data_IF_948755913729
#
_entry.id   IF_948755913729
#
_cell.length_a   1.000
_cell.length_b   1.000
_cell.length_c   1.000
_cell.angle_alpha   90.00
_cell.angle_beta   90.00
_cell.angle_gamma   90.00
#
_symmetry.space_group_name_H-M   'P 1'
#
loop_
_entity.id
_entity.type
_entity.pdbx_description
1 polymer ?
#
# COMPACT_ATOMS: atom_id res chain seq x y z
N UNK A 1 10.09 -25.18 7.45
CA UNK A 1 9.03 -24.30 6.63
C UNK A 1 7.92 -23.51 7.05
N UNK A 2 7.92 -22.17 7.49
CA UNK A 2 6.95 -21.31 7.94
C UNK A 2 5.71 -21.38 6.62
N UNK A 3 4.91 -21.74 7.28
CA UNK A 3 3.32 -22.09 6.40
C UNK A 3 2.97 -20.61 6.83
N UNK A 4 3.53 -19.86 5.64
CA UNK A 4 2.58 -18.10 5.91
C UNK A 4 1.14 -18.43 4.60
N UNK A 5 0.27 -18.11 5.26
CA UNK A 5 -1.12 -18.11 4.13
C UNK A 5 -0.56 -17.52 2.82
N UNK A 6 -0.92 -18.57 1.93
CA UNK A 6 -0.94 -18.84 0.46
C UNK A 6 -1.73 -17.07 -0.01
N UNK A 7 -2.82 -17.69 -0.01
CA UNK A 7 -3.68 -16.49 -0.36
C UNK A 7 -5.01 -16.53 0.36
N UNK A 8 -5.71 -15.13 0.44
CA UNK A 8 -7.19 -15.24 0.90
C UNK A 8 -8.20 -14.57 -0.11
N UNK A 9 -9.48 -15.25 0.07
CA UNK A 9 -10.53 -14.52 -0.86
C UNK A 9 -11.31 -13.85 -0.28
N UNK A 10 -11.40 -12.76 -0.61
CA UNK A 10 -12.76 -11.96 0.14
C UNK A 10 -13.80 -11.63 -0.55
N UNK A 11 -14.96 -12.47 -0.32
CA UNK A 11 -16.17 -12.64 -1.84
C UNK A 11 -17.13 -12.18 -0.99
N UNK A 12 -17.36 -11.28 0.67
CA UNK A 12 -18.07 -11.19 1.24
C UNK A 12 -17.82 -9.25 1.75
N UNK A 13 -18.51 -8.36 2.17
CA UNK A 13 -18.20 -6.92 2.58
C UNK A 13 -18.11 -7.09 4.02
N UNK A 14 -17.59 -6.24 4.58
CA UNK A 14 -17.86 -5.87 5.75
C UNK A 14 -16.19 -6.84 6.35
N UNK A 15 -15.26 -6.63 5.85
CA UNK A 15 -14.01 -7.76 5.98
C UNK A 15 -12.76 -6.47 6.32
N UNK A 16 -12.58 -6.88 7.53
CA UNK A 16 -10.89 -6.25 8.22
C UNK A 16 -10.15 -7.43 8.46
N UNK A 17 -9.04 -7.26 7.30
CA UNK A 17 -7.57 -8.36 7.83
C UNK A 17 -6.43 -7.32 8.03
N UNK A 18 -5.80 -7.63 9.12
CA UNK A 18 -4.79 -6.94 9.88
C UNK A 18 -3.80 -7.58 10.73
N UNK A 19 -2.55 -7.64 10.40
CA UNK A 19 -1.19 -8.56 11.12
C UNK A 19 -1.26 -9.68 10.73
N UNK A 20 -1.40 -9.98 8.95
CA UNK A 20 -1.13 -11.24 8.58
C UNK A 20 0.18 -11.03 7.28
N UNK A 21 0.78 -12.11 7.00
CA UNK A 21 1.52 -12.38 5.96
C UNK A 21 1.02 -12.89 5.39
N UNK A 22 0.93 -12.49 4.02
CA UNK A 22 0.27 -13.40 2.69
C UNK A 22 1.26 -13.74 1.61
N UNK A 23 1.54 -14.43 1.26
CA UNK A 23 2.50 -14.95 0.12
C UNK A 23 2.36 -14.21 -0.72
N UNK A 24 0.79 -14.51 -1.34
CA UNK A 24 0.78 -14.13 -2.89
C UNK A 24 -0.41 -13.49 -2.74
N UNK A 25 -1.76 -13.96 -2.42
CA UNK A 25 -2.84 -12.48 -3.02
C UNK A 25 -4.00 -12.79 -2.25
N UNK A 26 -4.27 -11.22 -1.80
CA UNK A 26 -5.56 -11.12 -1.29
C UNK A 26 -6.34 -11.03 -2.68
N UNK A 27 -6.99 -11.73 -2.81
CA UNK A 27 -8.48 -11.47 -3.75
C UNK A 27 -9.54 -11.15 -3.64
N UNK A 28 -9.90 -9.72 -3.94
CA UNK A 28 -10.99 -9.47 -3.71
C UNK A 28 -12.25 -9.62 -4.99
N UNK A 29 -13.31 -10.31 -4.27
CA UNK A 29 -14.42 -10.77 -5.20
C UNK A 29 -13.99 -11.08 -6.64
N UNK A 30 -13.05 -12.37 -6.47
CA UNK A 30 -12.71 -13.05 -7.67
C UNK A 30 -13.48 -14.07 -7.95
N UNK A 31 -14.55 -14.70 -6.82
CA UNK A 31 -15.32 -15.67 -7.30
C UNK A 31 -16.64 -15.22 -7.46
N UNK A 32 -17.11 -13.61 -7.69
CA UNK A 32 -18.27 -13.44 -7.60
C UNK A 32 -18.62 -13.16 -9.28
N UNK A 33 -19.81 -13.33 -9.60
CA UNK A 33 -20.33 -13.05 -10.96
C UNK A 33 -20.56 -11.45 -11.61
N UNK A 34 -21.46 -11.18 -10.26
CA UNK A 34 -22.08 -9.84 -10.57
C UNK A 34 -22.21 -9.17 -9.32
N UNK A 35 -21.76 -8.40 -8.45
CA UNK A 35 -21.99 -7.87 -7.19
C UNK A 35 -20.96 -6.86 -6.55
N UNK A 36 -21.31 -5.82 -5.49
CA UNK A 36 -21.06 -5.11 -4.89
C UNK A 36 -20.24 -6.11 -4.04
N UNK A 37 -18.75 -5.49 -3.60
CA UNK A 37 -17.74 -6.13 -2.58
C UNK A 37 -17.49 -4.81 -1.56
N UNK A 38 -17.89 -4.33 -0.64
CA UNK A 38 -17.81 -3.12 -0.01
C UNK A 38 -17.46 -3.20 1.31
N UNK A 39 -16.87 -2.21 2.06
CA UNK A 39 -16.45 -1.65 3.69
C UNK A 39 -15.03 -2.56 3.89
N UNK A 40 -14.04 -2.73 2.94
CA UNK A 40 -13.15 -3.97 3.16
C UNK A 40 -11.63 -2.81 3.76
N UNK A 41 -11.08 -3.22 4.70
CA UNK A 41 -9.94 -3.15 5.02
C UNK A 41 -8.87 -3.88 5.22
N UNK A 42 -7.91 -3.64 4.51
CA UNK A 42 -6.44 -4.66 4.89
C UNK A 42 -5.20 -3.54 5.69
N UNK A 43 -4.83 -3.98 6.16
CA UNK A 43 -3.89 -2.87 6.95
C UNK A 43 -2.84 -3.70 7.66
N UNK A 44 -1.51 -3.18 8.19
CA UNK A 44 -0.32 -3.84 9.28
C UNK A 44 -0.42 -5.12 8.73
N UNK A 45 0.04 -5.57 7.18
CA UNK A 45 0.22 -6.69 6.90
C UNK A 45 1.34 -6.79 5.46
N UNK A 46 2.09 -7.84 5.59
CA UNK A 46 3.17 -8.11 4.31
C UNK A 46 1.47 -8.81 3.68
N UNK A 47 2.03 -8.66 2.45
CA UNK A 47 0.97 -8.91 1.08
C UNK A 47 2.07 -9.11 -0.28
N UNK A 48 1.49 -10.20 -0.85
CA UNK A 48 1.99 -10.56 -2.29
C UNK A 48 1.55 -9.31 -3.02
N UNK A 49 0.24 -9.60 -3.29
CA UNK A 49 -0.56 -9.00 -3.94
C UNK A 49 -2.30 -8.54 -3.65
N UNK A 50 -3.05 -7.07 -3.84
CA UNK A 50 -3.99 -6.92 -3.76
C UNK A 50 -4.95 -7.06 -5.04
N UNK A 51 -5.62 -8.24 -5.58
CA UNK A 51 -6.07 -8.75 -6.74
C UNK A 51 -7.39 -8.44 -6.33
N UNK A 52 -8.14 -7.73 -7.93
CA UNK A 52 -9.84 -8.09 -7.79
C UNK A 52 -9.45 -8.62 -8.83
N UNK A 53 -10.56 -9.52 -9.33
CA UNK A 53 -10.49 -10.81 -10.41
C UNK A 53 -11.17 -10.37 -11.24
N UNK A 54 -10.90 -10.39 -12.55
CA UNK A 54 -11.36 -10.40 -14.05
C UNK A 54 -12.32 -10.24 -14.54
N UNK A 55 -13.09 -10.30 -13.87
CA UNK A 55 -14.64 -10.13 -14.07
C UNK A 55 -14.80 -9.26 -13.68
N UNK A 56 -15.28 -8.25 -14.56
CA UNK A 56 -15.51 -6.35 -15.00
C UNK A 56 -17.14 -6.33 -14.25
N UNK A 57 -17.51 -7.61 -13.72
CA UNK A 57 -18.77 -7.57 -12.64
C UNK A 57 -19.09 -7.55 -11.71
N UNK A 58 -17.67 -6.73 -11.43
CA UNK A 58 -17.45 -6.16 -9.57
C UNK A 58 -16.94 -5.67 -9.32
N UNK A 59 -18.03 -4.88 -8.30
CA UNK A 59 -17.47 -3.62 -8.25
C UNK A 59 -17.11 -3.45 -6.20
N UNK A 60 -15.84 -3.33 -6.60
CA UNK A 60 -15.16 -3.17 -5.17
C UNK A 60 -15.43 -1.51 -4.62
N UNK A 61 -16.13 -1.63 -3.55
CA UNK A 61 -16.23 -0.04 -3.08
C UNK A 61 -15.72 0.13 -0.93
N UNK A 62 -15.89 1.75 -0.69
CA UNK A 62 -15.27 1.71 0.60
C UNK A 62 -14.34 0.82 0.56
N UNK A 63 -12.99 0.59 -0.11
CA UNK A 63 -11.61 -0.06 0.43
C UNK A 63 -11.01 0.67 1.05
N UNK A 64 -10.24 0.57 2.11
CA UNK A 64 -8.82 0.76 2.58
C UNK A 64 -7.77 -0.03 2.72
N UNK A 65 -6.69 0.04 1.95
CA UNK A 65 -5.18 -0.31 1.98
C UNK A 65 -4.43 0.51 2.56
N UNK A 66 -4.33 0.12 3.60
CA UNK A 66 -2.96 0.97 4.22
C UNK A 66 -2.21 0.13 5.00
N UNK A 67 -0.66 0.75 5.37
CA UNK A 67 0.31 0.39 6.17
C UNK A 67 0.38 -0.89 5.78
N UNK A 68 0.71 -1.40 4.89
CA UNK A 68 0.72 -2.38 4.19
C UNK A 68 2.28 -2.71 3.37
N UNK A 69 2.94 -3.64 3.74
CA UNK A 69 3.87 -4.22 2.91
C UNK A 69 3.76 -5.10 1.52
N UNK A 70 3.42 -4.41 0.52
CA UNK A 70 2.96 -5.12 -0.92
C UNK A 70 4.13 -5.86 -1.73
N UNK A 71 4.24 -6.62 -1.75
CA UNK A 71 5.72 -7.53 -2.86
C UNK A 71 4.66 -7.70 -4.01
N UNK A 72 4.61 -7.54 -5.34
CA UNK A 72 4.87 -7.79 -6.05
C UNK A 72 5.08 -9.00 -7.00
N UNK A 73 4.36 -10.15 -7.23
CA UNK A 73 5.18 -11.49 -7.22
C UNK A 73 4.94 -11.85 -8.74
N UNK A 74 5.48 -12.57 -9.15
CA UNK A 74 5.37 -13.91 -10.45
C UNK A 74 5.50 -12.57 -11.75
N UNK A 75 5.01 -13.54 -12.95
CA UNK A 75 5.28 -12.90 -14.00
C UNK A 75 4.16 -11.64 -14.42
N UNK A 76 3.42 -11.48 -13.90
CA UNK A 76 2.59 -10.17 -14.16
C UNK A 76 2.34 -9.64 -12.63
N UNK A 77 3.69 -8.78 -12.27
CA UNK A 77 3.90 -8.14 -11.50
C UNK A 77 3.12 -6.77 -10.83
N UNK A 78 1.89 -7.04 -10.69
CA UNK A 78 1.08 -6.19 -10.08
C UNK A 78 0.61 -6.01 -8.92
N UNK A 79 0.97 -4.87 -8.11
CA UNK A 79 0.86 -4.56 -6.62
C UNK A 79 -0.51 -4.65 -6.32
N UNK A 80 -1.07 -3.79 -6.60
CA UNK A 80 -2.19 -3.33 -6.85
C UNK A 80 -3.36 -3.60 -8.21
N UNK A 81 -4.05 -4.47 -8.22
CA UNK A 81 -4.98 -4.63 -9.39
C UNK A 81 -6.01 -4.66 -9.20
N UNK A 82 -7.01 -3.42 -9.35
CA UNK A 82 -8.17 -2.83 -9.18
C UNK A 82 -9.11 -2.46 -10.49
N UNK A 83 -9.96 -3.19 -10.89
CA UNK A 83 -10.68 -2.53 -11.88
C UNK A 83 -12.18 -1.41 -12.29
N UNK A 84 -13.00 -1.86 -11.48
CA UNK A 84 -14.20 -1.24 -10.69
C UNK A 84 -14.32 -0.82 -9.53
N UNK A 85 -13.99 0.43 -9.37
CA UNK A 85 -14.11 0.84 -7.86
C UNK A 85 -14.99 1.78 -7.83
N UNK A 86 -15.25 1.99 -6.49
CA UNK A 86 -15.53 3.52 -5.83
C UNK A 86 -15.31 3.81 -4.37
N UNK A 87 -14.07 4.89 -4.07
CA UNK A 87 -13.96 4.96 -2.76
C UNK A 87 -12.73 4.62 -2.02
N UNK A 88 -12.11 4.12 -3.25
CA UNK A 88 -10.73 3.40 -2.67
C UNK A 88 -9.78 3.66 -2.04
N UNK A 89 -9.04 4.03 -1.18
CA UNK A 89 -7.68 4.63 -0.44
C UNK A 89 -6.85 3.80 0.02
N UNK A 90 -6.09 4.61 -0.92
CA UNK A 90 -4.39 3.35 -0.43
C UNK A 90 -3.27 4.09 0.25
N UNK A 91 -3.19 3.83 1.23
CA UNK A 91 -2.58 5.02 1.80
C UNK A 91 -1.19 4.27 3.02
N UNK A 92 0.01 5.15 3.12
CA UNK A 92 0.52 4.82 3.86
C UNK A 92 1.78 3.68 3.43
N UNK A 93 1.63 2.72 2.72
CA UNK A 93 1.62 1.75 2.19
C UNK A 93 3.77 1.78 1.62
N UNK A 94 4.21 0.44 2.09
CA UNK A 94 5.27 0.54 1.24
C UNK A 94 5.24 -1.07 -0.45
N UNK A 95 5.34 -0.21 -1.22
CA UNK A 95 5.25 -1.12 -2.57
C UNK A 95 5.87 -1.41 -3.48
N UNK A 96 6.23 -2.19 -3.57
CA UNK A 96 7.50 -2.93 -4.58
C UNK A 96 7.40 -4.35 -5.77
N UNK A 97 8.03 -4.42 -5.91
CA UNK A 97 8.08 -5.51 -7.34
C UNK A 97 9.38 -6.75 -7.23
N UNK A 98 9.21 -7.93 -6.75
CA UNK A 98 10.47 -8.92 -6.69
C UNK A 98 11.26 -9.01 -7.97
N UNK A 99 10.32 -8.90 -8.82
CA UNK A 99 10.18 -9.48 -10.48
C UNK A 99 10.54 -8.23 -11.75
N UNK A 100 10.92 -8.25 -13.04
CA UNK A 100 10.49 -8.25 -14.19
C UNK A 100 9.73 -7.55 -14.69
N UNK A 101 8.83 -6.64 -13.48
CA UNK A 101 8.47 -5.26 -14.31
C UNK A 101 8.43 -4.55 -12.72
N UNK A 102 8.03 -3.17 -12.91
CA UNK A 102 7.76 -2.15 -11.70
C UNK A 102 6.61 -2.35 -10.86
N UNK A 103 6.80 -2.10 -9.61
CA UNK A 103 5.45 -2.04 -8.90
C UNK A 103 4.47 -1.06 -9.43
N UNK A 104 3.22 -2.43 -10.44
CA UNK A 104 2.31 -1.80 -10.83
C UNK A 104 1.21 -1.10 -9.90
N UNK A 105 0.33 -0.17 -10.45
CA UNK A 105 -0.86 0.21 -9.76
C UNK A 105 -1.68 -0.14 -11.39
N UNK A 106 -2.90 -0.92 -11.16
CA UNK A 106 -3.75 -0.90 -12.29
C UNK A 106 -5.23 -0.65 -11.39
N UNK A 107 -5.50 1.02 -11.58
CA UNK A 107 -6.92 1.52 -10.70
C UNK A 107 -7.24 2.48 -11.28
N UNK A 108 -8.46 2.74 -11.14
CA UNK A 108 -9.04 3.96 -11.80
C UNK A 108 -10.15 4.21 -10.59
N UNK A 109 -9.67 5.26 -10.44
CA UNK A 109 -10.26 6.67 -9.64
C UNK A 109 -10.48 6.04 -8.04
N UNK A 110 -8.99 5.89 -7.96
CA UNK A 110 -8.56 6.30 -6.55
C UNK A 110 -7.90 7.40 -5.81
N UNK A 111 -7.53 7.17 -4.70
CA UNK A 111 -7.15 8.10 -3.67
C UNK A 111 -5.66 7.77 -3.35
N UNK A 112 -4.71 8.00 -3.78
CA UNK A 112 -3.44 6.86 -3.42
C UNK A 112 -2.11 8.06 -2.74
N UNK A 113 -2.11 7.98 -1.21
CA UNK A 113 -1.39 8.94 -0.37
C UNK A 113 -0.54 8.37 0.42
N UNK A 114 0.50 9.27 0.62
CA UNK A 114 1.48 8.74 1.62
C UNK A 114 2.28 7.35 1.35
N UNK A 115 2.00 6.95 0.19
CA UNK A 115 2.66 5.79 0.01
C UNK A 115 4.00 5.73 -0.48
N UNK A 116 5.34 4.43 -0.74
CA UNK A 116 6.46 4.69 -0.97
C UNK A 116 6.58 3.40 -2.31
N UNK A 117 6.97 4.11 -3.23
CA UNK A 117 6.72 3.14 -4.43
C UNK A 117 8.12 2.80 -4.86
N UNK A 118 8.98 1.79 -4.84
CA UNK A 118 9.97 0.83 -4.88
C UNK A 118 10.49 0.20 -6.08
N UNK A 119 11.22 0.67 -6.76
CA UNK A 119 11.77 -0.23 -7.45
C UNK A 119 13.59 -0.32 -8.05
N UNK A 120 14.26 -0.84 -9.07
CA UNK A 120 15.34 -0.71 -9.01
C UNK A 120 15.74 0.03 -10.42
N UNK A 121 15.20 1.90 -10.67
CA UNK A 121 15.95 2.84 -11.25
C UNK A 121 15.08 2.66 -12.94
N UNK A 122 14.75 1.62 -13.31
CA UNK A 122 14.79 1.58 -14.55
C UNK A 122 12.98 1.27 -15.23
N UNK A 123 11.80 1.55 -14.30
CA UNK A 123 10.66 0.78 -14.56
C UNK A 123 9.79 1.74 -14.11
N UNK A 124 8.79 1.87 -14.70
CA UNK A 124 7.52 2.79 -14.20
C UNK A 124 6.28 2.31 -13.34
N UNK A 125 4.82 3.15 -12.58
CA UNK A 125 4.06 3.03 -11.91
C UNK A 125 3.18 2.15 -12.48
N UNK A 126 2.90 1.76 -13.51
CA UNK A 126 2.63 1.05 -15.14
C UNK A 126 1.79 2.15 -15.52
N UNK A 127 1.40 1.68 -16.82
CA UNK A 127 1.06 2.50 -17.57
C UNK A 127 -0.61 2.63 -17.83
N UNK A 128 -1.30 1.74 -16.84
CA UNK A 128 -2.86 2.11 -17.22
C UNK A 128 -3.85 2.73 -15.79
N UNK A 129 -3.39 3.78 -15.92
CA UNK A 129 -3.64 4.74 -14.48
C UNK A 129 -4.65 6.09 -14.78
N UNK A 130 -6.18 6.02 -14.41
CA UNK A 130 -7.04 6.52 -15.16
C UNK A 130 -8.17 7.27 -13.68
N UNK A 131 -7.82 8.57 -13.84
CA UNK A 131 -8.73 9.47 -12.78
C UNK A 131 -8.53 9.62 -11.17
N UNK A 132 -6.91 9.06 -11.21
CA UNK A 132 -6.66 8.51 -9.98
C UNK A 132 -6.26 9.88 -9.26
N UNK A 133 -5.82 10.19 -8.03
CA UNK A 133 -5.66 11.45 -7.17
C UNK A 133 -4.16 10.80 -6.69
N UNK A 134 -2.72 10.98 -6.84
CA UNK A 134 -1.54 10.48 -6.42
C UNK A 134 -1.26 12.28 -5.00
N UNK A 135 -1.32 12.00 -4.17
CA UNK A 135 -1.47 13.03 -3.46
C UNK A 135 -0.07 12.43 -2.18
N UNK A 136 0.98 12.97 -1.99
CA UNK A 136 2.33 13.11 -1.19
C UNK A 136 2.64 11.60 -1.32
N UNK A 137 3.47 11.18 -2.23
CA UNK A 137 3.86 9.56 -2.07
C UNK A 137 5.21 9.94 -2.69
N UNK A 138 5.80 9.03 -2.41
CA UNK A 138 7.35 9.39 -2.66
C UNK A 138 7.64 7.86 -3.98
N UNK A 139 8.06 8.35 -4.94
CA UNK A 139 8.61 7.51 -6.03
C UNK A 139 10.10 7.32 -6.36
N UNK A 140 10.61 6.06 -5.42
CA UNK A 140 11.98 5.86 -5.10
C UNK A 140 12.73 4.60 -5.78
N UNK A 141 13.48 4.75 -6.77
CA UNK A 141 14.09 4.40 -7.88
C UNK A 141 12.53 3.74 -8.82
N UNK A 142 11.83 4.36 -8.87
CA UNK A 142 10.63 4.02 -10.04
C UNK A 142 10.33 5.66 -10.87
N UNK A 143 10.30 5.09 -12.23
CA UNK A 143 9.73 6.48 -13.40
C UNK A 143 8.71 6.20 -13.33
N UNK A 144 8.13 8.23 -13.09
CA UNK A 144 6.90 8.24 -13.09
C UNK A 144 6.39 8.73 -13.96
N UNK A 145 6.95 9.03 -14.98
CA UNK A 145 6.51 9.21 -16.73
C UNK A 145 5.06 8.65 -17.29
N UNK A 146 4.07 9.00 -17.38
CA UNK A 146 3.24 8.49 -18.04
C UNK A 146 3.41 7.83 -19.29
N UNK A 147 2.79 6.83 -20.12
CA UNK A 147 2.66 6.51 -21.37
C UNK A 147 1.41 7.27 -22.04
N UNK A 148 1.79 8.15 -22.47
CA UNK A 148 0.94 8.96 -23.94
C UNK A 148 -0.54 8.12 -24.02
N UNK A 149 -2.02 8.41 -24.36
CA UNK A 149 -2.97 7.28 -24.60
C UNK A 149 -3.54 6.25 -23.95
N UNK A 150 -2.79 6.34 -22.26
CA UNK A 150 -2.78 4.99 -21.90
C UNK A 150 -3.19 5.51 -20.24
N UNK A 151 -2.73 6.36 -19.75
CA UNK A 151 -2.37 6.55 -18.12
C UNK A 151 -3.45 8.25 -18.55
N UNK A 152 -4.22 8.20 -18.14
CA UNK A 152 -4.77 9.80 -18.53
C UNK A 152 -6.31 9.94 -17.24
N UNK A 153 -6.49 11.50 -17.51
CA UNK A 153 -6.74 12.13 -15.87
C UNK A 153 -6.23 11.70 -14.81
N UNK A 154 -4.90 11.05 -14.08
CA UNK A 154 -4.38 11.76 -13.12
C UNK A 154 -4.31 12.95 -12.66
N UNK A 155 -4.34 13.17 -11.22
CA UNK A 155 -3.65 14.32 -10.63
C UNK A 155 -2.68 14.23 -9.61
N UNK A 156 -1.54 14.80 -9.80
CA UNK A 156 -0.06 14.34 -8.92
C UNK A 156 0.02 16.07 -8.10
N UNK A 157 -0.06 15.26 -6.92
CA UNK A 157 -0.23 16.69 -5.96
C UNK A 157 1.21 16.60 -4.69
N UNK A 158 1.87 17.38 -4.51
CA UNK A 158 3.15 17.82 -3.42
C UNK A 158 3.96 15.98 -3.43
N UNK A 159 3.92 14.80 -4.77
CA UNK A 159 4.57 14.04 -4.69
C UNK A 159 6.31 14.13 -4.76
N UNK A 160 7.02 13.21 -4.93
CA UNK A 160 8.83 13.43 -4.86
C UNK A 160 8.94 12.22 -5.60
N UNK A 161 9.58 12.10 -6.44
CA UNK A 161 10.27 11.05 -7.21
C UNK A 161 11.86 11.10 -7.35
N UNK A 162 12.55 9.89 -7.06
CA UNK A 162 14.53 9.73 -6.85
C UNK A 162 14.56 8.74 -7.66
N UNK A 163 15.68 8.28 -8.32
CA UNK A 163 16.52 7.84 -8.53
C UNK A 163 16.38 6.58 -9.56
N UNK A 164 15.21 7.19 -10.46
CA UNK A 164 14.78 6.64 -11.68
C UNK A 164 15.56 7.10 -12.74
N UNK A 165 15.20 6.62 -13.63
CA UNK A 165 15.47 7.00 -15.33
C UNK A 165 14.89 8.44 -16.28
N UNK A 166 13.17 8.37 -15.59
CA UNK A 166 12.53 9.12 -16.21
C UNK A 166 11.47 9.50 -14.52
N UNK A 167 11.75 10.80 -14.32
CA UNK A 167 11.71 11.18 -12.94
C UNK A 167 10.53 12.30 -12.94
N UNK A 168 9.77 13.12 -14.29
CA UNK A 168 9.00 14.10 -14.46
C UNK A 168 7.21 13.39 -14.59
N UNK A 169 6.93 13.85 -13.52
CA UNK A 169 5.17 13.29 -13.05
C UNK A 169 4.52 13.60 -14.45
N UNK A 170 4.60 14.62 -14.76
CA UNK A 170 3.27 15.14 -16.24
C UNK A 170 4.06 16.49 -16.44
N UNK A 171 4.10 16.23 -18.16
CA UNK A 171 3.95 17.69 -18.91
C UNK A 171 2.23 18.04 -19.05
N UNK A 172 2.24 19.05 -17.84
CA UNK A 172 0.95 19.90 -17.54
C UNK A 172 0.30 19.74 -18.78
N UNK A 173 -1.28 18.79 -18.50
CA UNK A 173 -2.34 19.30 -19.75
C UNK A 173 -2.26 17.72 -20.60
N UNK A 174 -1.22 16.85 -20.64
CA UNK A 174 -1.10 16.22 -21.43
C UNK A 174 -2.23 15.19 -21.21
N UNK A 175 -3.12 14.18 -22.06
CA UNK A 175 -4.24 13.35 -21.87
C UNK A 175 -4.72 13.54 -20.58
N UNK A 176 -5.30 15.24 -20.35
CA UNK A 176 -5.94 15.28 -18.73
C UNK A 176 -5.50 15.31 -17.76
N UNK A 177 -3.96 14.61 -18.06
CA UNK A 177 -3.23 14.56 -16.29
C UNK A 177 -2.89 15.93 -15.75
N UNK A 178 -2.81 16.32 -14.38
CA UNK A 178 -2.43 17.56 -14.48
C UNK A 178 -1.33 17.25 -12.84
N UNK A 179 -0.58 18.09 -12.86
CA UNK A 179 0.46 18.19 -11.74
C UNK A 179 0.64 19.30 -10.81
N UNK A 180 1.03 19.47 -9.55
CA UNK A 180 1.29 20.53 -9.15
C UNK A 180 2.07 20.42 -7.49
N UNK A 181 3.21 21.21 -7.01
CA UNK A 181 3.57 20.79 -5.72
C UNK A 181 5.04 20.02 -5.74
N UNK A 182 4.84 18.82 -7.04
CA UNK A 182 5.56 17.54 -7.01
C UNK A 182 7.15 18.10 -7.21
N UNK A 183 7.61 17.37 -6.29
CA UNK A 183 9.53 17.22 -6.23
C UNK A 183 10.20 15.95 -7.18
N UNK A 184 10.81 16.70 -8.51
CA UNK A 184 11.35 15.82 -9.32
C UNK A 184 12.75 15.80 -9.07
N UNK A 185 13.38 13.87 -8.99
CA UNK A 185 14.67 14.08 -8.98
C UNK A 185 14.99 14.58 -7.92
N UNK A 186 14.62 14.29 -6.64
CA UNK A 186 14.47 14.91 -4.70
C UNK A 186 14.83 13.76 -4.26
N UNK A 187 15.76 13.67 -3.56
CA UNK A 187 16.52 12.60 -2.42
C UNK A 187 15.18 12.61 -1.06
N UNK A 188 14.71 11.74 -1.28
CA UNK A 188 13.76 11.70 0.14
C UNK A 188 15.12 11.76 1.38
N UNK A 189 16.35 11.68 1.31
CA UNK A 189 17.01 11.71 2.41
C UNK A 189 16.38 10.63 4.00
N UNK A 190 16.19 9.55 3.16
CA UNK A 190 16.18 8.47 3.87
C UNK A 190 17.13 8.44 5.33
N UNK A 191 16.95 8.39 6.89
CA UNK A 191 17.94 7.76 7.83
C UNK A 191 18.99 6.88 7.15
N UNK A 192 18.49 5.46 6.74
CA UNK A 192 19.30 4.42 6.35
C UNK A 192 18.86 3.75 5.05
N UNK A 193 19.03 4.99 3.53
CA UNK A 193 18.62 4.75 2.67
C UNK A 193 18.03 2.96 2.15
N UNK A 194 17.09 2.63 1.68
CA UNK A 194 17.16 1.05 1.18
C UNK A 194 18.29 1.07 -0.15
N UNK A 195 18.53 0.28 -0.67
CA UNK A 195 19.19 0.28 -2.13
C UNK A 195 17.94 0.31 -2.84
N UNK A 196 18.17 0.90 -3.77
CA UNK A 196 17.35 0.84 -5.13
C UNK A 196 17.88 -0.62 -6.12
N UNK A 197 16.42 -1.44 -5.61
CA UNK A 197 16.80 -2.39 -5.83
C UNK A 197 15.12 -3.24 -5.57
N UNK A 198 15.22 -4.10 -6.14
CA UNK A 198 13.88 -4.98 -6.34
C UNK A 198 13.38 -5.94 -4.77
N UNK A 199 14.50 -6.09 -4.32
CA UNK A 199 14.46 -7.14 -3.01
C UNK A 199 14.46 -6.22 -1.81
N UNK A 200 13.20 -6.97 -0.98
CA UNK A 200 12.81 -6.32 0.08
C UNK A 200 13.61 -6.44 1.35
N UNK A 201 13.90 -6.11 2.11
CA UNK A 201 14.46 -6.61 3.25
C UNK A 201 13.60 -5.83 4.42
N UNK A 202 13.39 -6.46 5.53
CA UNK A 202 12.75 -6.22 6.93
C UNK A 202 13.69 -5.07 7.59
N UNK A 203 14.89 -5.06 7.60
CA UNK A 203 15.79 -4.24 7.82
C UNK A 203 15.34 -2.70 7.33
N UNK A 204 15.12 -2.45 6.23
CA UNK A 204 14.97 -0.98 5.81
C UNK A 204 13.98 -0.20 6.75
N UNK A 205 14.92 1.17 6.41
CA UNK A 205 13.73 2.21 7.37
C UNK A 205 13.72 3.46 6.35
N UNK A 206 12.07 3.59 6.12
CA UNK A 206 11.73 4.93 5.34
C UNK A 206 11.17 6.36 6.56
N UNK A 207 11.97 5.94 8.14
CA UNK A 207 12.29 7.40 8.20
C UNK A 207 13.21 8.53 7.61
N UNK A 208 11.87 9.73 7.96
CA UNK A 208 13.20 10.85 6.84
C UNK A 208 14.16 11.29 7.60
N UNK A 209 15.44 11.48 7.21
CA UNK A 209 16.01 12.83 8.33
C UNK A 209 15.43 14.02 8.20
N UNK A 210 15.48 14.44 9.55
CA UNK A 210 15.58 15.93 9.72
C UNK A 210 15.75 16.80 8.68
N UNK A 211 16.94 16.59 7.81
CA UNK A 211 16.88 17.82 6.56
C UNK A 211 16.39 16.99 6.05
N UNK A 212 15.00 16.34 5.65
CA UNK A 212 14.73 15.72 4.07
C UNK A 212 13.50 16.59 3.76
N UNK A 213 13.70 17.35 2.48
CA UNK A 213 12.75 17.81 1.84
C UNK A 213 11.42 17.47 1.53
N UNK A 214 11.19 15.68 2.28
CA UNK A 214 9.99 15.39 2.37
C UNK A 214 9.00 16.20 3.21
N UNK A 215 9.94 16.82 4.35
CA UNK A 215 9.08 17.32 5.44
C UNK A 215 8.45 18.39 5.18
N UNK A 216 7.18 18.39 5.65
CA UNK A 216 6.02 19.55 6.47
C UNK A 216 5.87 20.38 4.92
N UNK A 217 5.68 19.48 3.78
CA UNK A 217 5.04 19.95 2.70
C UNK A 217 3.52 20.30 3.01
N UNK A 218 3.46 21.54 2.92
CA UNK A 218 2.11 22.01 3.69
C UNK A 218 1.39 21.40 4.50
N UNK A 219 2.43 21.39 5.55
CA UNK A 219 1.62 20.87 7.01
C UNK A 219 2.15 19.30 7.46
N UNK A 220 2.38 18.18 6.12
CA UNK A 220 2.29 17.28 6.17
C UNK A 220 3.55 16.70 5.88
N UNK A 221 4.23 15.38 6.06
CA UNK A 221 5.09 15.09 5.68
C UNK A 221 4.90 14.30 4.32
N UNK A 222 5.82 14.27 3.10
CA UNK A 222 5.81 13.27 1.92
C UNK A 222 5.80 12.21 2.06
N UNK A 223 5.15 10.94 1.96
CA UNK A 223 5.64 9.58 1.94
C UNK A 223 4.85 9.10 3.23
N UNK A 224 5.68 7.62 3.37
CA UNK A 224 4.90 6.86 4.78
C UNK A 224 4.76 7.35 6.23
N UNK A 225 5.64 8.61 6.95
CA UNK A 225 5.79 9.16 7.82
C UNK A 225 4.19 10.33 7.94
N UNK A 226 4.11 10.96 6.75
CA UNK A 226 3.09 12.01 6.52
C UNK A 226 1.49 10.91 6.80
N UNK A 227 0.48 12.21 6.85
CA UNK A 227 -0.85 11.78 7.33
C UNK A 227 -0.92 11.31 8.71
N UNK A 228 -2.54 11.40 9.11
CA UNK A 228 -2.61 10.92 10.23
C UNK A 228 -2.55 9.29 10.96
N UNK A 229 -1.72 8.48 10.35
CA UNK A 229 -1.53 6.94 10.42
C UNK A 229 -0.32 6.41 9.69
N UNK A 230 0.43 7.24 9.92
CA UNK A 230 2.20 7.29 9.31
C UNK A 230 2.71 5.74 9.67
N UNK A 231 3.02 4.93 8.60
CA UNK A 231 3.80 4.06 8.56
C UNK A 231 4.37 3.36 9.96
N UNK A 232 4.55 2.24 10.19
CA UNK A 232 5.29 1.70 11.00
C UNK A 232 5.94 0.37 10.65
N UNK A 233 6.90 0.37 10.66
CA UNK A 233 7.22 -0.92 10.19
C UNK A 233 7.48 -2.24 11.11
N UNK A 234 7.65 -1.75 12.47
CA UNK A 234 7.18 -2.73 13.36
C UNK A 234 5.85 -3.18 13.27
N UNK A 235 5.08 -2.27 13.05
CA UNK A 235 3.35 -2.56 12.72
C UNK A 235 3.04 -3.03 14.35
N UNK A 236 3.24 -1.86 15.07
CA UNK A 236 2.34 -1.75 16.59
C UNK A 236 1.00 -2.61 16.44
N UNK A 237 1.63 -3.79 16.43
CA UNK A 237 0.40 -5.29 16.61
C UNK A 237 -0.31 -4.40 17.50
N UNK A 238 -2.04 -4.85 17.35
CA UNK A 238 -3.09 -5.21 17.99
C UNK A 238 -2.45 -5.40 19.16
N UNK A 239 -3.31 -4.61 20.28
CA UNK A 239 -2.62 -5.41 21.61
C UNK A 239 -2.57 -6.76 21.99
N UNK A 240 -1.06 -6.68 21.78
CA UNK A 240 -0.50 -8.42 21.96
C UNK A 240 -0.83 -9.03 23.52
N UNK A 241 -1.74 -9.76 23.53
CA UNK A 241 -2.02 -10.32 24.38
C UNK A 241 -0.73 -10.87 25.50
N UNK A 242 -0.36 -10.65 26.08
CA UNK A 242 0.96 -11.08 26.81
C UNK A 242 0.54 -12.19 27.47
N UNK A 243 -0.65 -12.00 27.88
CA UNK A 243 -0.88 -13.04 29.00
C UNK A 243 -2.00 -13.21 29.41
N UNK A 244 -2.75 -14.72 29.29
CA UNK A 244 -3.83 -14.48 29.32
C UNK A 244 -4.01 -15.95 30.79
N UNK A 245 -4.58 -15.63 32.18
CA UNK A 245 -4.12 -16.47 33.10
C UNK A 245 -5.80 -17.30 33.42
N UNK A 246 -5.77 -18.34 33.17
CA UNK A 246 -6.85 -18.72 33.85
C UNK A 246 -6.95 -19.90 34.75
N UNK A 247 -7.52 -19.80 36.04
CA UNK A 247 -7.32 -20.69 36.87
C UNK A 247 -7.61 -22.21 36.48
N UNK A 248 -6.66 -23.16 37.10
CA UNK A 248 -6.86 -24.78 36.28
C UNK A 248 -8.37 -25.09 37.62
N UNK A 249 -8.79 -24.61 38.17
CA UNK A 249 -9.88 -24.93 38.69
C UNK A 249 -10.89 -23.80 39.60
N UNK A 250 -12.48 -23.89 39.28
CA UNK A 250 -13.23 -23.39 39.41
C UNK A 250 -14.07 -23.98 40.32
N UNK A 251 -15.38 -23.48 41.59
CA UNK A 251 -16.33 -23.89 41.64
C UNK A 251 -17.12 -24.18 41.45
N UNK A 252 -18.73 -24.86 41.27
CA UNK A 252 -19.60 -25.11 40.64
C UNK A 252 -20.57 -24.22 40.95
N UNK A 253 -20.39 -22.69 40.66
CA UNK A 253 -21.06 -21.17 40.68
C UNK A 253 -20.67 -20.50 41.25
N UNK A 254 -19.31 -20.59 40.85
CA UNK A 254 -18.76 -18.94 41.40
C UNK A 254 -18.63 -18.44 39.95
N UNK A 255 -17.98 -17.39 39.58
CA UNK A 255 -17.48 -16.14 38.63
C UNK A 255 -16.10 -17.19 38.21
N UNK A 256 -15.64 -16.78 36.54
CA UNK A 256 -14.92 -17.41 36.61
C UNK A 256 -13.97 -16.11 36.19
N UNK A 257 -12.52 -15.94 37.15
CA UNK A 257 -11.58 -14.75 37.03
C UNK A 257 -10.86 -14.77 36.16
N UNK A 258 -10.88 -14.36 34.62
CA UNK A 258 -9.91 -14.33 34.01
C UNK A 258 -9.04 -12.98 34.10
N UNK A 259 -8.03 -13.39 34.18
CA UNK A 259 -6.70 -11.83 33.49
C UNK A 259 -6.45 -12.16 32.30
N UNK A 260 -6.22 -10.80 31.89
CA UNK A 260 -5.82 -10.67 30.09
C UNK A 260 -4.67 -9.45 30.68
N UNK A 261 -3.46 -9.88 30.34
CA UNK A 261 -2.73 -8.75 30.05
C UNK A 261 -2.53 -8.72 28.58
N UNK A 262 -2.97 -7.07 27.92
CA UNK A 262 -2.20 -6.70 27.15
C UNK A 262 -0.94 -5.69 27.28
N UNK A 263 -0.38 -5.43 26.50
CA UNK A 263 0.62 -4.34 26.03
C UNK A 263 -0.22 -3.55 24.89
N UNK A 264 -0.29 -2.75 26.20
CA UNK A 264 -1.10 -1.50 24.87
C UNK A 264 -0.49 -0.40 24.15
N UNK A 265 -0.62 0.76 23.97
CA UNK A 265 0.38 1.46 22.72
C UNK A 265 0.45 2.53 23.82
#
# INVERSE_FOLDING_TARGET
>A
VSSYLKEIFIDASNVRLSGLIVDQDVNVGLNLSSTTVSNITIENSRIGRVEMGSSNNVTVSNMLVRNNVIEGYGTVATSILLYTISNVTITNNIIFTSCCTAPSLRVTGATITYNVFMSDGNRGVDANLVANNFDHNIFYGVNVNLQSGVSINNVWTDNLSFGGTQLTFVDDGTDGNTGSGNMENVDPLFSDPPPISRDWNNSYDFTLSASSPALNINGEDIGPSGGLTPFDPEGNLLPLIQTVTIPSTIAVGSDLPVTIKAKGN
#
